data_IF_289181670429
#
_entry.id   IF_289181670429
#
_cell.length_a   1.000
_cell.length_b   1.000
_cell.length_c   1.000
_cell.angle_alpha   90.00
_cell.angle_beta   90.00
_cell.angle_gamma   90.00
#
_symmetry.space_group_name_H-M   'P 1'
#
loop_
_entity.id
_entity.type
_entity.pdbx_description
1 polymer ?
#
# COMPACT_ATOMS: atom_id res chain seq x y z
N UNK A 1 -3.89 -2.30 -13.16
CA UNK A 1 -2.45 -1.87 -12.14
C UNK A 1 -1.17 -1.91 -12.75
N UNK A 2 -0.83 -2.50 -13.77
CA UNK A 2 0.30 -2.35 -14.08
C UNK A 2 0.87 -0.70 -14.67
N UNK A 3 -0.22 -0.29 -15.42
CA UNK A 3 -0.31 1.26 -15.42
C UNK A 3 0.18 1.79 -14.72
N UNK A 4 -0.86 1.84 -13.67
CA UNK A 4 -0.66 2.55 -12.50
C UNK A 4 1.20 1.94 -11.76
N UNK A 5 1.21 1.16 -11.80
CA UNK A 5 2.46 1.10 -11.15
C UNK A 5 3.41 1.40 -11.74
N UNK A 6 3.64 1.42 -13.01
CA UNK A 6 4.57 2.46 -14.19
C UNK A 6 3.92 3.85 -13.59
N UNK A 7 3.17 4.42 -13.29
CA UNK A 7 3.03 5.48 -12.73
C UNK A 7 3.60 6.09 -11.34
N UNK A 8 3.83 5.52 -10.66
CA UNK A 8 4.27 5.18 -9.76
C UNK A 8 5.41 5.89 -9.77
N UNK A 9 6.18 4.53 -10.40
CA UNK A 9 7.88 4.38 -10.83
C UNK A 9 8.07 6.07 -11.03
N UNK A 10 7.32 6.34 -12.71
CA UNK A 10 7.77 7.58 -13.65
C UNK A 10 7.38 8.68 -12.50
N UNK A 11 6.31 9.02 -11.47
CA UNK A 11 6.43 9.80 -10.59
C UNK A 11 7.84 9.90 -9.66
N UNK A 12 7.85 8.70 -8.94
CA UNK A 12 8.94 8.85 -8.18
C UNK A 12 10.27 9.34 -8.42
N UNK A 13 10.42 8.49 -9.94
CA UNK A 13 11.48 8.97 -10.71
C UNK A 13 11.69 10.11 -10.62
N UNK A 14 10.45 11.19 -11.56
CA UNK A 14 10.43 12.48 -11.49
C UNK A 14 10.55 13.30 -10.15
N UNK A 15 10.27 13.42 -9.17
CA UNK A 15 10.59 13.57 -8.06
C UNK A 15 11.64 13.63 -7.53
N UNK A 16 12.65 12.80 -7.46
CA UNK A 16 13.98 12.14 -7.21
C UNK A 16 14.78 13.00 -7.91
N UNK A 17 14.17 13.80 -9.29
CA UNK A 17 15.36 14.15 -10.75
C UNK A 17 15.12 15.31 -9.94
N UNK A 18 13.63 16.33 -9.86
CA UNK A 18 13.17 17.81 -9.60
C UNK A 18 13.24 18.41 -8.75
N UNK A 19 12.87 17.60 -8.00
CA UNK A 19 12.15 17.76 -6.57
C UNK A 19 11.46 19.00 -6.06
N UNK A 20 10.50 19.18 -6.84
CA UNK A 20 9.36 20.55 -6.89
C UNK A 20 7.97 19.70 -6.94
N UNK A 21 7.51 21.23 -6.63
CA UNK A 21 5.99 21.07 -5.89
C UNK A 21 4.69 19.68 -7.23
N UNK A 22 5.07 19.99 -8.05
CA UNK A 22 4.40 19.27 -9.51
C UNK A 22 4.94 17.58 -9.48
N UNK A 23 6.31 17.36 -9.18
CA UNK A 23 6.38 16.14 -9.31
C UNK A 23 6.33 15.21 -8.46
N UNK A 24 6.37 15.84 -6.99
CA UNK A 24 6.00 15.19 -5.70
C UNK A 24 4.41 15.17 -5.79
N UNK A 25 3.61 15.94 -6.88
CA UNK A 25 1.98 15.81 -6.22
C UNK A 25 2.06 14.65 -7.32
N UNK A 26 2.72 14.40 -8.61
CA UNK A 26 2.29 13.42 -9.63
C UNK A 26 2.75 12.03 -8.66
N UNK A 27 3.89 11.67 -7.69
CA UNK A 27 4.30 10.79 -7.13
C UNK A 27 3.08 10.30 -6.23
N UNK A 28 2.68 11.47 -5.11
CA UNK A 28 1.50 11.11 -4.22
C UNK A 28 0.20 10.59 -4.83
N UNK A 29 0.11 11.80 -5.91
CA UNK A 29 -1.41 11.15 -6.74
C UNK A 29 -2.00 9.61 -7.34
N UNK A 30 -0.09 9.25 -7.98
CA UNK A 30 -0.52 7.69 -8.66
C UNK A 30 -0.37 6.84 -7.31
N UNK A 31 -0.20 7.15 -6.36
CA UNK A 31 -0.23 6.00 -5.31
C UNK A 31 -1.23 6.02 -5.06
N UNK A 32 -1.74 7.26 -4.86
CA UNK A 32 -3.62 7.27 -4.29
C UNK A 32 -4.45 7.11 -5.00
N UNK A 33 -4.60 6.35 -6.24
CA UNK A 33 -4.98 6.52 -7.76
C UNK A 33 -5.12 4.54 -7.23
N UNK A 34 -3.29 4.31 -7.06
CA UNK A 34 -3.47 2.71 -6.95
C UNK A 34 -4.03 2.25 -6.02
N UNK A 35 -3.86 2.70 -4.45
CA UNK A 35 -4.67 2.58 -3.78
C UNK A 35 -6.76 2.42 -3.52
N UNK A 36 -6.75 3.54 -4.19
CA UNK A 36 -8.25 3.48 -4.56
C UNK A 36 -8.89 2.54 -5.51
N UNK A 37 -8.14 1.71 -6.63
CA UNK A 37 -8.00 1.28 -7.68
C UNK A 37 -8.17 -0.33 -6.86
N UNK A 38 -7.00 -0.40 -6.14
CA UNK A 38 -6.79 -1.57 -5.40
C UNK A 38 -7.73 -2.11 -4.64
N UNK A 39 -8.70 -1.16 -3.84
CA UNK A 39 -9.36 -1.22 -2.97
C UNK A 39 -10.45 -1.41 -3.07
N UNK A 40 -10.65 -1.24 -4.37
CA UNK A 40 -12.27 -1.09 -5.28
C UNK A 40 -12.22 -2.54 -6.03
N UNK A 41 -11.03 -2.63 -6.50
CA UNK A 41 -11.01 -4.19 -7.36
C UNK A 41 -10.90 -5.51 -5.99
N UNK A 42 -10.15 -5.51 -5.34
CA UNK A 42 -10.14 -6.83 -4.41
C UNK A 42 -11.43 -7.22 -3.93
N UNK A 43 -12.59 -6.78 -3.62
CA UNK A 43 -13.49 -7.68 -3.45
C UNK A 43 -14.16 -8.26 -4.43
N UNK A 44 -13.69 -7.90 -5.83
CA UNK A 44 -14.54 -8.83 -6.55
C UNK A 44 -13.26 -10.42 -6.37
N UNK A 45 -12.57 -10.97 -5.41
CA UNK A 45 -12.19 -11.47 -5.32
C UNK A 45 -13.11 -12.17 -4.13
N UNK A 46 -13.79 -12.01 -3.44
CA UNK A 46 -14.61 -12.14 -2.28
C UNK A 46 -16.06 -13.04 -2.86
N UNK A 47 -16.17 -13.89 -2.21
CA UNK A 47 -17.90 -14.76 -2.60
C UNK A 47 -19.42 -13.89 -2.45
N UNK A 48 -19.09 -12.81 -1.92
CA UNK A 48 -20.18 -11.83 -1.39
C UNK A 48 -19.94 -10.59 -2.75
N UNK A 49 -18.88 -10.36 -4.02
CA UNK A 49 -18.51 -9.50 -4.48
C UNK A 49 -19.50 -8.56 -5.18
N UNK A 50 -20.31 -7.77 -4.29
CA UNK A 50 -21.16 -6.93 -4.92
C UNK A 50 -20.90 -5.70 -5.18
N UNK A 51 -21.14 -4.40 -6.32
CA UNK A 51 -20.67 -3.16 -6.17
C UNK A 51 -20.91 -2.13 -5.29
N UNK A 52 -21.96 -2.55 -3.74
CA UNK A 52 -21.77 -2.03 -2.80
C UNK A 52 -20.75 -2.29 -2.07
N UNK A 53 -19.67 -3.58 -2.12
CA UNK A 53 -19.01 -4.20 -1.16
C UNK A 53 -17.64 -3.49 -1.83
N UNK A 54 -17.56 -3.01 -2.87
CA UNK A 54 -16.25 -2.95 -3.65
C UNK A 54 -16.26 -1.11 -3.27
N UNK A 55 -17.23 -0.13 -3.13
CA UNK A 55 -17.76 1.14 -2.38
C UNK A 55 -17.45 0.95 -0.99
N UNK A 56 -17.67 0.06 0.05
CA UNK A 56 -17.54 0.08 0.98
C UNK A 56 -16.28 -0.09 1.54
N UNK A 57 -15.67 -1.22 0.64
CA UNK A 57 -13.93 -1.01 0.48
C UNK A 57 -13.34 -0.39 0.40
N UNK A 58 -13.39 0.57 -0.56
CA UNK A 58 -13.13 2.37 -0.56
C UNK A 58 -13.42 2.73 0.76
N UNK A 59 -14.25 3.09 0.83
CA UNK A 59 -14.79 3.65 2.25
C UNK A 59 -13.84 3.52 3.34
N UNK A 60 -13.69 2.02 3.79
CA UNK A 60 -12.63 1.16 4.65
C UNK A 60 -11.87 1.98 4.52
N UNK A 61 -10.69 1.62 3.19
CA UNK A 61 -9.51 2.30 3.31
C UNK A 61 -9.87 3.49 3.51
N UNK A 62 -10.51 4.65 2.98
CA UNK A 62 -10.27 5.89 4.08
C UNK A 62 -10.37 5.67 5.41
N UNK A 63 -11.37 5.35 6.13
CA UNK A 63 -11.44 5.66 6.98
C UNK A 63 -10.40 4.83 8.46
N UNK A 64 -9.87 3.60 7.85
CA UNK A 64 -8.57 3.04 8.20
C UNK A 64 -7.28 4.11 7.58
N UNK A 65 -7.03 4.90 6.51
CA UNK A 65 -6.40 5.66 6.62
C UNK A 65 -6.22 7.00 7.87
N UNK A 66 -7.59 7.58 8.04
CA UNK A 66 -8.05 8.52 8.66
C UNK A 66 -7.61 8.42 10.44
N UNK A 67 -8.58 7.15 10.45
CA UNK A 67 -8.41 6.55 11.86
C UNK A 67 -6.96 6.41 12.72
N UNK A 68 -6.16 5.71 11.54
CA UNK A 68 -4.64 5.81 12.02
C UNK A 68 -3.87 6.95 12.11
N UNK A 69 -4.22 7.77 10.83
CA UNK A 69 -3.74 9.19 11.05
C UNK A 69 -3.74 9.62 12.20
N UNK A 70 -5.03 9.90 12.89
CA UNK A 70 -5.74 10.66 14.16
C UNK A 70 -4.96 9.84 15.36
N UNK A 71 -4.78 8.57 15.24
CA UNK A 71 -4.29 7.52 16.49
C UNK A 71 -2.62 7.84 16.48
N UNK A 72 -1.73 8.20 15.36
CA UNK A 72 -0.42 8.51 15.02
C UNK A 72 -0.23 10.03 15.40
N UNK A 73 -0.53 10.88 15.19
CA UNK A 73 -0.66 11.66 15.41
C UNK A 73 -0.91 12.36 17.20
N UNK A 74 -1.73 11.39 17.64
CA UNK A 74 -2.29 11.62 19.11
C UNK A 74 -0.83 10.92 19.79
N UNK A 75 -0.28 10.18 19.42
CA UNK A 75 1.16 9.49 20.21
C UNK A 75 2.39 9.95 19.74
N UNK A 76 2.78 10.76 18.37
CA UNK A 76 3.27 11.28 17.96
C UNK A 76 4.24 12.49 18.91
N UNK A 77 3.88 13.19 19.81
CA UNK A 77 4.58 14.02 20.95
C UNK A 77 5.43 12.95 21.85
N UNK A 78 4.58 11.46 22.48
CA UNK A 78 5.57 10.44 23.19
C UNK A 78 6.52 9.54 22.11
N UNK A 79 5.85 9.48 21.09
CA UNK A 79 6.58 8.49 20.37
C UNK A 79 6.94 9.26 18.39
N UNK A 80 8.09 10.17 18.41
CA UNK A 80 8.11 10.95 17.65
C UNK A 80 8.72 10.46 16.19
N UNK A 81 9.18 9.11 16.65
CA UNK A 81 9.98 8.06 15.30
C UNK A 81 8.44 7.41 14.35
N UNK A 82 7.27 7.28 15.23
CA UNK A 82 6.62 6.73 14.45
C UNK A 82 6.38 7.40 13.04
N UNK A 83 6.31 5.85 12.14
CA UNK A 83 5.67 6.68 10.54
C UNK A 83 4.11 6.92 10.11
N UNK A 84 4.16 8.17 9.59
CA UNK A 84 2.44 9.13 8.97
C UNK A 84 1.85 7.71 9.40
N UNK A 85 0.99 7.97 9.83
CA UNK A 85 -0.32 6.91 10.04
C UNK A 85 -1.00 6.32 8.53
N UNK A 86 -0.55 7.52 7.55
CA UNK A 86 -1.27 6.90 6.27
C UNK A 86 -0.86 5.67 5.98
N UNK A 87 0.50 5.31 6.33
CA UNK A 87 1.20 4.41 5.80
C UNK A 87 0.79 3.05 6.04
N UNK A 88 0.34 3.26 7.90
CA UNK A 88 -0.11 2.45 8.77
C UNK A 88 -1.70 2.10 8.66
N UNK A 89 -2.56 3.40 8.42
CA UNK A 89 -3.80 2.77 7.90
C UNK A 89 -3.61 2.24 6.66
N UNK A 90 -3.08 2.14 5.49
CA UNK A 90 -2.94 1.54 3.89
C UNK A 90 -2.20 0.37 4.33
N UNK A 91 -1.40 0.34 5.15
CA UNK A 91 -1.34 -1.47 5.94
C UNK A 91 -2.40 -1.94 6.60
N UNK A 92 -3.08 -1.39 7.49
CA UNK A 92 -4.15 -2.19 8.04
C UNK A 92 -5.43 -2.96 7.34
N UNK A 93 -5.83 -1.47 6.10
CA UNK A 93 -6.58 -1.73 4.84
C UNK A 93 -5.71 -3.21 4.23
N UNK A 94 -4.63 -3.57 4.25
CA UNK A 94 -3.85 -4.61 3.15
C UNK A 94 -3.98 -5.67 4.43
N UNK A 95 -4.06 -5.66 5.31
CA UNK A 95 -3.76 -6.66 6.33
C UNK A 95 -5.55 -7.66 6.70
N UNK A 96 -6.61 -6.43 6.53
CA UNK A 96 -8.16 -6.80 6.53
C UNK A 96 -8.11 -7.43 4.97
N UNK A 97 -7.96 -6.96 3.80
CA UNK A 97 -7.92 -7.41 2.32
C UNK A 97 -7.43 -9.14 2.34
N UNK A 98 -6.32 -9.20 3.43
CA UNK A 98 -5.62 -10.28 3.54
C UNK A 98 -6.50 -11.55 3.82
N UNK A 99 -6.71 -11.03 5.04
CA UNK A 99 -7.47 -12.12 5.67
C UNK A 99 -9.21 -11.72 5.08
N UNK A 100 -9.88 -11.10 4.70
CA UNK A 100 -11.02 -11.36 4.03
C UNK A 100 -11.04 -12.28 2.69
N UNK A 101 -10.08 -12.30 2.33
CA UNK A 101 -9.40 -12.61 0.83
C UNK A 101 -9.36 -14.50 1.08
N UNK A 102 -8.50 -14.48 1.96
CA UNK A 102 -7.65 -15.96 2.45
C UNK A 102 -8.79 -17.44 2.83
N UNK A 103 -10.04 -17.20 2.69
CA UNK A 103 -11.16 -18.44 2.37
C UNK A 103 -11.38 -18.47 0.77
N UNK A 104 -11.70 -17.14 0.46
CA UNK A 104 -12.31 -17.23 -0.93
C UNK A 104 -11.38 -17.06 -1.96
N UNK A 105 -10.64 -16.44 -1.81
CA UNK A 105 -9.14 -16.98 -2.68
C UNK A 105 -7.89 -16.99 -2.05
N UNK A 106 -7.77 -18.41 -1.69
CA UNK A 106 -6.56 -18.58 -1.26
C UNK A 106 -5.11 -17.97 -1.93
N UNK A 107 -4.89 -18.56 -2.76
CA UNK A 107 -4.23 -17.58 -4.50
C UNK A 107 -3.54 -16.59 -3.75
N UNK A 108 -4.58 -15.56 -3.87
CA UNK A 108 -4.43 -14.13 -4.30
C UNK A 108 -4.37 -13.76 -2.68
N UNK A 109 -5.04 -14.26 -1.76
CA UNK A 109 -4.35 -13.72 -0.36
C UNK A 109 -3.11 -14.03 0.08
N UNK A 110 -2.73 -15.01 -0.19
CA UNK A 110 -1.22 -15.76 0.09
C UNK A 110 -0.42 -14.50 -0.54
N UNK A 111 -0.09 -14.17 -1.54
CA UNK A 111 0.39 -12.55 -2.02
C UNK A 111 0.31 -11.73 -1.40
N UNK A 112 -0.97 -11.19 -0.74
CA UNK A 112 -1.41 -10.29 0.05
C UNK A 112 -0.40 -10.49 1.14
N UNK A 113 -0.51 -11.66 2.09
CA UNK A 113 -0.12 -11.69 2.91
C UNK A 113 1.57 -11.76 2.62
N UNK A 114 2.05 -11.99 1.53
CA UNK A 114 3.98 -11.82 1.74
C UNK A 114 3.98 -9.85 1.75
N UNK A 115 2.98 -9.18 0.87
CA UNK A 115 2.61 -8.06 1.36
C UNK A 115 2.60 -6.98 2.32
N UNK A 116 1.62 -7.99 2.98
CA UNK A 116 1.11 -7.62 4.58
C UNK A 116 3.20 -7.58 5.36
N UNK A 117 3.85 -8.79 4.74
CA UNK A 117 4.87 -9.02 5.48
C UNK A 117 6.13 -7.84 5.15
N UNK A 118 6.08 -7.91 4.20
CA UNK A 118 7.00 -7.21 3.12
C UNK A 118 6.66 -5.57 3.74
N UNK A 119 5.81 -4.85 3.47
CA UNK A 119 5.49 -3.29 3.77
C UNK A 119 6.49 -3.13 4.83
N UNK A 120 6.06 -3.74 6.35
CA UNK A 120 7.09 -3.23 7.47
C UNK A 120 8.13 -3.09 7.44
N UNK A 121 8.88 -3.97 6.79
CA UNK A 121 10.74 -3.53 6.74
C UNK A 121 10.26 -2.27 5.07
N UNK A 122 10.09 -2.60 4.83
CA UNK A 122 9.62 -1.04 3.73
C UNK A 122 9.90 -0.07 4.88
N UNK A 123 9.02 0.23 5.06
CA UNK A 123 8.25 1.18 5.90
C UNK A 123 9.59 1.83 7.19
N UNK A 124 10.16 0.57 7.55
CA UNK A 124 11.11 0.66 8.52
C UNK A 124 12.58 1.24 7.72
N UNK A 125 12.70 1.09 6.60
CA UNK A 125 13.75 1.18 5.95
C UNK A 125 13.65 3.12 5.66
N UNK A 126 12.32 3.34 5.30
CA UNK A 126 12.26 4.40 5.66
C UNK A 126 12.29 5.47 6.85
N UNK A 127 12.01 5.10 7.89
CA UNK A 127 12.28 5.80 9.15
C UNK A 127 13.60 5.09 9.53
N UNK A 128 14.23 4.80 9.23
CA UNK A 128 16.06 4.42 9.74
C UNK A 128 16.81 5.49 8.72
N UNK A 129 16.01 5.82 7.43
CA UNK A 129 16.86 6.79 6.24
C UNK A 129 17.38 8.22 6.98
N UNK A 130 16.63 8.72 7.75
CA UNK A 130 16.78 9.74 8.74
C UNK A 130 18.27 10.01 9.66
N UNK A 131 18.17 8.58 10.22
CA UNK A 131 19.45 8.41 11.52
C UNK A 131 20.32 8.05 10.90
N UNK A 132 20.01 6.98 9.78
CA UNK A 132 21.85 6.48 9.36
C UNK A 132 22.14 7.74 7.88
N UNK A 133 21.47 8.78 7.45
CA UNK A 133 21.84 9.55 6.77
C UNK A 133 22.90 10.64 7.40
N UNK A 134 22.51 10.79 8.52
CA UNK A 134 24.00 11.37 9.27
C UNK A 134 25.43 10.31 9.54
N UNK A 135 25.26 9.23 8.94
CA UNK A 135 25.93 8.23 9.43
C UNK A 135 26.85 8.49 7.32
N UNK A 136 26.36 8.90 7.01
CA UNK A 136 26.73 8.54 5.14
C UNK A 136 25.86 7.59 4.57
N UNK A 137 25.03 6.73 4.89
CA UNK A 137 24.53 5.56 4.66
C UNK A 137 22.70 5.93 4.46
N UNK A 138 22.25 5.73 3.34
CA UNK A 138 21.03 6.24 2.48
C UNK A 138 20.20 4.68 2.63
N UNK A 139 18.98 4.13 3.27
CA UNK A 139 18.01 3.66 3.00
C UNK A 139 16.92 3.57 2.20
N UNK A 140 16.74 5.14 1.88
CA UNK A 140 15.85 5.31 1.20
C UNK A 140 15.81 4.92 -0.34
N UNK A 141 16.60 4.21 -1.01
CA UNK A 141 16.15 3.36 -2.19
C UNK A 141 16.03 1.78 -1.69
N UNK A 142 16.53 1.38 -0.71
CA UNK A 142 15.76 0.47 -0.21
C UNK A 142 14.17 0.13 0.20
N UNK A 143 13.74 1.61 0.65
CA UNK A 143 12.27 1.48 1.01
C UNK A 143 11.62 1.47 -0.79
N UNK A 144 12.65 2.12 -1.51
CA UNK A 144 11.53 1.94 -2.64
C UNK A 144 11.77 0.62 -3.55
N UNK A 145 12.40 -0.06 -3.34
CA UNK A 145 12.65 -1.26 -3.57
C UNK A 145 11.87 -2.27 -3.07
N UNK A 146 10.98 -2.24 -2.10
CA UNK A 146 10.32 -2.92 -0.84
C UNK A 146 9.17 -2.34 -1.33
N UNK A 147 8.83 -1.31 -0.95
CA UNK A 147 7.64 -0.79 -1.92
C UNK A 147 6.78 -1.22 -2.91
N UNK A 148 7.76 -1.30 -3.59
CA UNK A 148 7.89 -1.87 -5.47
C UNK A 148 7.33 -3.47 -5.40
N UNK A 149 7.98 -3.77 -4.46
CA UNK A 149 7.88 -5.70 -4.51
C UNK A 149 6.07 -5.66 -3.72
N UNK A 150 6.06 -5.15 -2.72
CA UNK A 150 5.02 -4.83 -2.10
C UNK A 150 3.89 -4.35 -3.14
N UNK A 151 3.69 -3.47 -3.71
CA UNK A 151 3.01 -3.45 -4.82
C UNK A 151 2.78 -4.10 -6.23
N UNK A 152 3.87 -4.84 -6.26
CA UNK A 152 3.73 -6.39 -7.05
C UNK A 152 3.10 -7.21 -6.55
N UNK A 153 3.65 -7.77 -5.35
CA UNK A 153 2.54 -8.58 -5.02
C UNK A 153 0.91 -8.36 -5.01
N UNK A 154 1.11 -7.45 -4.45
CA UNK A 154 -0.82 -7.41 -4.51
C UNK A 154 -1.35 -7.09 -5.51
N UNK A 155 -0.65 -6.47 -6.97
CA UNK A 155 -1.06 -6.60 -8.02
C UNK A 155 -1.14 -7.89 -8.76
N UNK A 156 -0.47 -8.50 -8.54
CA UNK A 156 -0.10 -10.25 -8.66
C UNK A 156 -1.49 -10.75 -8.26
N UNK A 157 -1.40 -10.97 -6.74
CA UNK A 157 -2.46 -11.86 -6.69
C UNK A 157 -4.15 -11.15 -6.60
N UNK A 158 -4.28 -9.93 -6.79
CA UNK A 158 -5.18 -9.63 -7.42
C UNK A 158 -5.30 -10.19 -9.35
N UNK A 159 -4.49 -10.24 -9.88
CA UNK A 159 -4.25 -11.08 -10.88
C UNK A 159 -5.40 -12.22 -11.03
N UNK A 160 -4.34 -13.33 -9.60
CA UNK A 160 -5.09 -14.55 -9.50
C UNK A 160 -6.45 -14.73 -9.36
N UNK A 161 -6.83 -15.31 -10.36
CA UNK A 161 -8.33 -15.77 -10.36
C UNK A 161 -8.76 -17.19 -9.65
N UNK A 162 -9.00 -17.65 -8.92
CA UNK A 162 -9.47 -18.82 -8.85
C UNK A 162 -10.50 -19.52 -10.00
N UNK A 163 -10.10 -20.43 -10.61
CA UNK A 163 -11.00 -21.40 -11.29
C UNK A 163 -12.21 -22.28 -10.47
N UNK A 164 -12.98 -21.67 -9.75
CA UNK A 164 -14.33 -22.01 -9.50
C UNK A 164 -15.36 -21.89 -10.61
N UNK A 165 -15.08 -22.63 -11.68
CA UNK A 165 -16.07 -23.50 -12.01
C UNK A 165 -17.68 -22.45 -12.45
N UNK A 166 -17.80 -21.90 -13.21
CA UNK A 166 -18.72 -22.48 -14.39
C UNK A 166 -18.98 -23.92 -14.20
N UNK A 167 -20.34 -23.97 -13.19
CA UNK A 167 -21.01 -25.23 -13.11
C UNK A 167 -22.51 -24.43 -13.30
#
# INVERSE_FOLDING_TARGET
>A
MAILLILIGLGSFSFHTFANRLTGLLDVLAIALYLVSFAYLIPKQWSWGSRWTQIGSVITLFILIVLCQLAINYMKPALPWMPSGMYVGAWSALLLYAVLTQNSNPIAARYLWFAVLVFPFSLLSRQLDMPLCESGFSTHWLWHVLNGVTLYLTSYGLCQRTNQTRN
#
